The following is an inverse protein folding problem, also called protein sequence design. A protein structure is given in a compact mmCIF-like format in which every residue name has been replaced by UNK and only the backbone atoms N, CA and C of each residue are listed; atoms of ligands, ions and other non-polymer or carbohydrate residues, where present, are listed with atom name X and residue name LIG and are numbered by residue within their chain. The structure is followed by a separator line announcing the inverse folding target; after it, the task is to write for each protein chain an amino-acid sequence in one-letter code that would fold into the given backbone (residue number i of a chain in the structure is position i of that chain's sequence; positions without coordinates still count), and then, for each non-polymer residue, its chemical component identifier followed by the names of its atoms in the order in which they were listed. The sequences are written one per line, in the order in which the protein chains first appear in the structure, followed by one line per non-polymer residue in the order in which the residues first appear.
data_IF_707625817493
#
_entry.id   IF_707625817493
#
_cell.length_a   1.000
_cell.length_b   1.000
_cell.length_c   1.000
_cell.angle_alpha   90.00
_cell.angle_beta   90.00
_cell.angle_gamma   90.00
#
_symmetry.space_group_name_H-M   'P 1'
#
loop_
_entity.id
_entity.type
_entity.pdbx_description
1 polymer ?
#
# COMPACT_ATOMS: atom_id res chain seq x y z
N UNK A 1 13.56 -24.35 -3.95
CA UNK A 1 13.61 -23.88 -2.99
C UNK A 1 11.99 -23.86 -2.27
N UNK A 2 11.52 -24.32 -1.05
CA UNK A 2 10.14 -23.81 -0.61
C UNK A 2 10.25 -22.66 -0.71
N UNK A 3 9.09 -21.52 -1.18
CA UNK A 3 8.36 -20.32 -1.09
C UNK A 3 7.68 -20.33 -0.26
N UNK A 4 8.00 -20.05 1.19
CA UNK A 4 7.39 -20.31 2.42
C UNK A 4 7.03 -18.49 2.52
N UNK A 5 5.61 -18.62 2.36
CA UNK A 5 4.84 -17.44 2.17
C UNK A 5 5.69 -16.57 3.68
N UNK A 6 6.10 -15.04 3.50
CA UNK A 6 6.46 -14.44 4.62
C UNK A 6 5.55 -13.97 5.55
N UNK A 7 4.28 -14.33 5.29
CA UNK A 7 3.49 -14.02 6.66
C UNK A 7 1.89 -14.25 5.61
N UNK A 8 0.92 -13.83 6.51
CA UNK A 8 -0.41 -13.77 5.63
C UNK A 8 -0.64 -11.90 6.28
N UNK A 9 -0.83 -11.03 5.60
CA UNK A 9 -1.70 -9.27 5.95
C UNK A 9 -3.11 -9.47 5.20
N UNK A 10 -3.99 -9.00 6.24
CA UNK A 10 -5.20 -8.41 6.04
C UNK A 10 -5.63 -6.85 5.60
N UNK A 11 -6.31 -6.84 4.67
CA UNK A 11 -6.43 -5.39 4.52
C UNK A 11 -7.31 -5.19 4.54
N UNK A 12 -7.98 -4.34 5.45
CA UNK A 12 -9.83 -3.69 5.82
C UNK A 12 -9.59 -2.50 5.07
N UNK A 13 -10.95 -2.73 4.00
CA UNK A 13 -10.91 -1.31 3.44
C UNK A 13 -9.79 -1.73 1.67
N UNK A 14 -9.53 -2.44 1.31
CA UNK A 14 -9.00 -2.68 0.39
C UNK A 14 -8.63 -2.31 -0.87
N UNK A 15 -10.42 -2.04 -1.31
CA UNK A 15 -10.96 -1.06 -2.60
C UNK A 15 -10.18 0.31 -3.05
N UNK A 16 -9.76 0.77 -1.58
CA UNK A 16 -9.11 2.34 -1.40
C UNK A 16 -8.48 1.99 -2.59
N UNK A 17 -7.68 3.20 -3.22
CA UNK A 17 -6.85 3.29 -4.29
C UNK A 17 -5.17 2.88 -3.63
N UNK A 18 -5.11 3.87 -2.42
CA UNK A 18 -3.79 3.23 -1.74
C UNK A 18 -3.60 2.16 -1.10
N UNK A 19 -4.88 1.10 -1.14
CA UNK A 19 -4.96 0.23 0.11
C UNK A 19 -4.51 -0.84 -0.77
N UNK A 20 -5.50 -1.04 -2.14
CA UNK A 20 -5.43 -2.18 -3.26
C UNK A 20 -3.60 -1.87 -3.66
N UNK A 21 -3.19 -0.95 -3.67
CA UNK A 21 -1.50 -0.94 -4.47
C UNK A 21 -0.98 -1.46 -3.51
N UNK A 22 -0.42 -0.96 -2.23
CA UNK A 22 -0.24 -1.96 -1.00
C UNK A 22 -0.17 -3.01 -0.95
N UNK A 23 -1.66 -3.39 -1.25
CA UNK A 23 -1.97 -5.49 -1.12
C UNK A 23 -1.14 -6.19 -2.45
N UNK A 24 -1.30 -5.12 -3.67
CA UNK A 24 -0.49 -5.67 -4.62
C UNK A 24 1.30 -5.83 -4.42
N UNK A 25 1.81 -4.45 -3.67
CA UNK A 25 3.19 -4.55 -3.76
C UNK A 25 3.47 -5.95 -2.55
N UNK A 26 2.22 -6.35 -1.35
CA UNK A 26 2.98 -7.09 -0.38
C UNK A 26 2.90 -8.48 -1.18
N UNK A 27 2.43 -8.48 -1.74
CA UNK A 27 1.65 -9.89 -2.65
C UNK A 27 2.93 -9.92 -3.39
N UNK A 28 3.50 -9.07 -4.09
CA UNK A 28 5.04 -9.22 -4.88
C UNK A 28 5.74 -9.50 -3.91
N UNK A 29 6.05 -9.12 -2.80
CA UNK A 29 6.85 -9.38 -2.02
C UNK A 29 6.87 -10.71 -1.39
N UNK A 30 5.74 -11.36 -1.61
CA UNK A 30 5.94 -13.07 -1.14
C UNK A 30 5.02 -13.20 -0.12
N UNK A 31 3.99 -12.40 0.26
CA UNK A 31 3.19 -12.31 1.52
C UNK A 31 1.89 -12.92 0.90
N UNK A 32 1.13 -13.84 1.92
CA UNK A 32 -0.07 -14.05 1.36
C UNK A 32 -0.68 -12.78 1.93
N UNK A 33 -1.84 -12.34 1.30
CA UNK A 33 -3.10 -11.42 1.08
C UNK A 33 -4.53 -11.47 0.78
N UNK A 34 -4.90 -10.99 2.02
CA UNK A 34 -6.86 -11.31 1.24
C UNK A 34 -6.92 -9.52 2.19
N UNK A 35 -8.56 -9.51 1.86
CA UNK A 35 -9.02 -8.44 2.29
C UNK A 35 -10.24 -7.97 2.60
N UNK A 36 -10.83 -7.16 2.76
CA UNK A 36 -12.58 -6.39 2.88
C UNK A 36 -12.73 -5.39 2.13
N UNK A 37 -13.99 -5.29 1.54
CA UNK A 37 -14.34 -3.27 1.10
C UNK A 37 -16.00 -3.98 0.73
N UNK A 38 -16.51 -2.60 0.98
CA UNK A 38 -18.23 -2.87 0.92
C UNK A 38 -18.46 -2.54 -0.71
N UNK A 39 -17.43 -2.13 -1.08
CA UNK A 39 -17.58 -1.65 -2.73
C UNK A 39 -17.51 -3.14 -3.15
N UNK A 40 -18.74 -2.95 -4.56
CA UNK A 40 -18.44 -3.78 -5.76
C UNK A 40 -17.49 -3.00 -6.94
N UNK A 41 -16.30 -3.35 -7.61
CA UNK A 41 -16.10 -2.57 -8.21
C UNK A 41 -15.22 -3.40 -8.92
N UNK A 42 -14.47 -2.91 -10.39
CA UNK A 42 -13.40 -3.97 -11.27
C UNK A 42 -12.18 -4.01 -10.47
N UNK A 43 -12.01 -3.13 -9.37
CA UNK A 43 -10.55 -2.68 -9.00
C UNK A 43 -10.74 -4.39 -8.15
N UNK A 44 -11.86 -4.46 -6.94
CA UNK A 44 -11.73 -5.64 -6.39
C UNK A 44 -11.69 -6.97 -7.08
N UNK A 45 -12.21 -7.16 -8.44
CA UNK A 45 -12.33 -8.45 -9.50
C UNK A 45 -10.63 -8.84 -10.06
N UNK A 46 -10.15 -7.09 -9.84
CA UNK A 46 -8.76 -7.37 -10.20
C UNK A 46 -7.48 -7.82 -9.62
N UNK A 47 -7.82 -7.57 -8.29
CA UNK A 47 -6.94 -7.83 -7.17
C UNK A 47 -7.67 -9.53 -6.98
N UNK A 48 -8.76 -9.88 -6.63
CA UNK A 48 -8.81 -11.34 -6.94
C UNK A 48 -8.36 -12.50 -8.22
N UNK A 49 -7.83 -11.39 -9.14
CA UNK A 49 -7.35 -12.17 -10.43
C UNK A 49 -5.94 -12.50 -10.62
N UNK A 50 -5.39 -11.50 -9.65
CA UNK A 50 -4.05 -11.56 -8.98
C UNK A 50 -3.72 -12.67 -7.92
N UNK A 51 -4.74 -13.07 -7.18
CA UNK A 51 -4.38 -14.09 -6.77
C UNK A 51 -4.56 -13.44 -4.40
N UNK A 52 -5.31 -12.42 -4.58
CA UNK A 52 -5.83 -12.01 -3.52
C UNK A 52 -7.27 -12.25 -3.21
N UNK A 53 -7.38 -12.55 -1.70
CA UNK A 53 -8.63 -13.28 -1.24
C UNK A 53 -9.72 -12.09 -1.05
N UNK A 54 -10.27 -11.67 -1.66
CA UNK A 54 -11.07 -10.99 -1.38
C UNK A 54 -13.11 -10.82 -0.84
N UNK A 55 -13.07 -9.85 0.70
CA UNK A 55 -14.35 -10.31 1.12
C UNK A 55 -15.54 -8.99 0.85
N UNK A 56 -16.30 -9.52 0.49
CA UNK A 56 -18.04 -8.37 -0.37
C UNK A 56 -18.20 -7.49 0.85
N UNK A 57 -17.91 -7.98 2.26
CA UNK A 57 -18.32 -7.27 3.52
C UNK A 57 -16.98 -7.47 4.78
N UNK A 58 -17.07 -6.62 5.50
CA UNK A 58 -16.70 -6.93 6.96
C UNK A 58 -17.07 -7.34 7.81
N UNK A 59 -16.34 -8.85 8.13
CA UNK A 59 -16.92 -10.11 9.53
C UNK A 59 -15.66 -10.79 9.81
N UNK A 60 -15.95 -10.99 11.07
CA UNK A 60 -14.80 -11.17 12.03
C UNK A 60 -14.11 -12.54 11.56
N UNK A 61 -15.05 -13.75 11.04
CA UNK A 61 -14.85 -14.69 9.97
C UNK A 61 -13.53 -14.40 8.90
N UNK A 62 -13.91 -13.23 8.02
CA UNK A 62 -12.58 -12.80 7.22
C UNK A 62 -11.14 -12.83 7.84
N UNK A 63 -10.94 -12.85 9.66
CA UNK A 63 -9.24 -12.78 10.05
C UNK A 63 -9.11 -14.31 10.22
N UNK A 64 -8.42 -15.17 9.12
CA UNK A 64 -8.19 -16.59 8.63
C UNK A 64 -7.16 -16.33 9.94
N UNK A 65 -6.92 -18.09 10.47
CA UNK A 65 -6.07 -18.33 11.59
C UNK A 65 -4.53 -17.88 11.31
N UNK A 66 -4.51 -18.06 9.92
CA UNK A 66 -2.75 -17.64 9.79
C UNK A 66 -2.52 -15.74 9.39
N UNK A 67 -3.23 -15.24 9.67
CA UNK A 67 -2.95 -13.85 9.46
C UNK A 67 -2.40 -13.25 10.81
N UNK A 68 -1.31 -12.60 9.96
CA UNK A 68 -0.07 -12.15 11.17
C UNK A 68 0.00 -10.41 11.36
N UNK A 69 -0.75 -10.14 10.34
CA UNK A 69 -1.20 -8.35 10.06
C UNK A 69 -2.36 -7.96 9.79
N UNK A 70 -3.10 -6.37 10.68
CA UNK A 70 -4.21 -6.09 10.05
C UNK A 70 -4.02 -5.03 9.50
N UNK A 71 -3.60 -4.39 8.60
CA UNK A 71 -3.85 -3.16 8.04
C UNK A 71 -5.20 -2.25 7.62
N UNK A 72 -5.07 -1.66 7.97
CA UNK A 72 -7.02 -0.69 7.56
C UNK A 72 -6.46 0.83 7.26
N UNK A 73 -7.64 1.39 6.87
CA UNK A 73 -7.22 2.76 6.30
C UNK A 73 -8.58 3.77 7.73
N UNK A 74 -7.77 4.54 7.46
CA UNK A 74 -8.62 5.60 8.67
C UNK A 74 -10.22 5.92 8.18
N UNK A 75 -10.59 5.64 6.78
CA UNK A 75 -12.08 5.51 6.19
C UNK A 75 -12.84 4.24 7.04
N UNK A 76 -12.28 3.28 7.27
CA UNK A 76 -12.61 2.47 8.77
C UNK A 76 -12.45 2.72 10.07
N UNK A 77 -14.45 2.68 10.47
CA UNK A 77 -14.09 2.91 12.20
C UNK A 77 -13.62 1.91 13.23
N UNK A 78 -13.09 2.22 14.36
CA UNK A 78 -12.38 1.23 15.15
C UNK A 78 -13.19 0.38 15.70
N UNK A 79 -14.09 0.37 15.43
CA UNK A 79 -15.28 -0.66 16.25
C UNK A 79 -15.69 -1.35 14.80
N UNK A 80 -14.95 -1.64 13.89
CA UNK A 80 -14.97 -2.74 12.40
C UNK A 80 -15.01 -4.19 12.76
N UNK A 81 -15.65 -4.93 13.05
CA UNK A 81 -15.65 -6.43 13.51
C UNK A 81 -14.49 -7.21 12.84
N UNK A 82 -13.71 -6.68 11.66
CA UNK A 82 -12.33 -7.37 11.47
C UNK A 82 -11.29 -7.08 12.69
N UNK A 83 -11.35 -5.77 12.77
CA UNK A 83 -10.22 -4.68 13.79
C UNK A 83 -10.65 -5.62 15.11
N UNK A 84 -11.52 -5.45 15.35
CA UNK A 84 -12.13 -6.02 17.06
C UNK A 84 -11.76 -7.85 17.15
N UNK A 85 -11.71 -8.02 15.93
CA UNK A 85 -11.19 -9.68 15.59
C UNK A 85 -9.57 -10.17 16.17
N UNK A 86 -8.82 -8.95 15.26
CA UNK A 86 -7.56 -8.93 15.13
C UNK A 86 -6.96 -8.38 16.74
N UNK A 87 -8.01 -7.44 17.09
CA UNK A 87 -7.55 -7.02 18.50
C UNK A 87 -7.52 -8.18 19.70
N UNK A 88 -8.42 -8.80 19.66
CA UNK A 88 -8.91 -9.79 20.70
C UNK A 88 -7.97 -11.03 20.68
N UNK A 89 -7.33 -11.54 19.46
CA UNK A 89 -6.82 -12.42 18.94
C UNK A 89 -5.36 -12.03 19.40
N UNK A 90 -5.01 -10.73 19.07
CA UNK A 90 -3.75 -10.62 19.83
C UNK A 90 -2.76 -9.88 18.39
N UNK A 91 -3.54 -10.29 17.07
CA UNK A 91 -2.80 -9.73 15.89
C UNK A 91 -2.61 -7.96 15.43
N UNK A 92 -1.24 -7.86 15.65
CA UNK A 92 -0.52 -6.46 15.22
C UNK A 92 -1.99 -5.84 14.16
N UNK A 93 -2.21 -4.51 14.45
CA UNK A 93 -2.82 -3.81 13.74
C UNK A 93 -2.57 -2.16 13.27
N UNK A 94 -1.94 -1.87 12.08
CA UNK A 94 -2.13 -0.65 11.52
C UNK A 94 -2.35 0.10 10.71
N UNK A 95 -2.37 1.49 10.41
CA UNK A 95 -3.10 2.23 10.20
C UNK A 95 -2.18 2.06 8.56
N UNK A 96 -2.93 2.75 7.50
CA UNK A 96 -2.35 2.12 5.86
C UNK A 96 -1.13 3.08 5.63
N UNK A 97 -0.88 4.25 6.50
CA UNK A 97 0.45 5.30 6.43
C UNK A 97 1.34 4.74 7.31
N UNK A 98 1.27 3.82 8.50
CA UNK A 98 2.16 3.28 8.85
C UNK A 98 3.00 2.08 8.01
N UNK A 99 1.96 0.90 6.97
CA UNK A 99 2.33 0.13 6.64
C UNK A 99 3.08 0.71 5.40
N UNK A 100 2.67 1.68 4.59
CA UNK A 100 3.24 2.41 3.69
C UNK A 100 4.60 2.74 3.95
N UNK A 101 5.14 3.47 5.44
CA UNK A 101 6.14 3.44 5.99
C UNK A 101 7.13 2.33 5.73
N UNK A 102 6.59 1.15 6.43
CA UNK A 102 7.24 -0.04 6.25
C UNK A 102 7.25 -0.57 5.09
N UNK A 103 6.80 -0.45 3.96
CA UNK A 103 7.03 -1.00 2.80
C UNK A 103 8.20 -0.14 2.09
N UNK A 104 9.26 1.42 2.37
CA UNK A 104 10.06 1.49 2.13
C UNK A 104 11.13 0.62 2.62
N UNK A 105 11.32 0.05 3.29
CA UNK A 105 12.05 -0.99 4.36
C UNK A 105 12.29 -2.44 3.10
N UNK A 106 11.10 -2.48 2.47
CA UNK A 106 11.37 -3.71 1.37
C UNK A 106 12.44 -3.77 0.20
N UNK A 107 12.85 -2.19 -0.01
CA UNK A 107 13.85 -2.05 -0.85
C UNK A 107 14.74 -1.11 -0.66
N UNK A 108 15.85 -1.22 -1.56
CA UNK A 108 17.64 -0.53 -0.98
C UNK A 108 17.14 0.58 -1.12
N UNK A 109 16.62 1.35 -1.89
CA UNK A 109 16.12 2.25 -2.48
C UNK A 109 14.60 3.00 -2.26
N UNK A 110 14.33 3.58 -1.74
CA UNK A 110 13.42 3.77 -1.87
C UNK A 110 13.21 5.89 -1.28
N UNK A 111 12.35 6.10 -2.44
CA UNK A 111 12.12 8.16 -2.70
C UNK A 111 10.93 8.16 -2.61
N UNK A 112 10.51 8.81 -1.88
CA UNK A 112 9.45 9.54 -0.83
C UNK A 112 9.49 11.32 -1.78
N UNK A 113 8.50 11.73 -2.24
CA UNK A 113 7.82 13.31 -2.68
C UNK A 113 7.47 13.23 -2.37
N UNK A 114 7.80 14.41 -1.55
CA UNK A 114 7.06 15.53 -0.32
C UNK A 114 6.25 16.69 -1.26
N UNK A 115 5.67 17.63 -0.20
CA UNK A 115 5.10 18.76 -1.05
C UNK A 115 3.48 19.31 -0.77
N UNK A 116 3.35 20.74 -0.69
CA UNK A 116 1.85 20.81 -0.72
C UNK A 116 0.89 20.49 -2.59
N UNK A 117 1.99 21.01 -3.23
CA UNK A 117 1.30 20.53 -5.18
C UNK A 117 2.70 20.11 -5.79
N UNK A 118 2.29 19.19 -6.68
CA UNK A 118 3.36 18.65 -7.81
C UNK A 118 3.78 17.04 -7.31
N UNK A 119 3.15 16.59 -5.86
CA UNK A 119 3.92 15.09 -5.67
C UNK A 119 3.13 14.28 -6.64
N UNK A 120 2.36 14.17 -7.15
CA UNK A 120 1.99 13.30 -8.66
C UNK A 120 3.00 13.34 -9.73
N UNK A 121 3.09 14.54 -10.35
CA UNK A 121 3.54 14.86 -11.36
C UNK A 121 4.94 14.87 -11.35
N UNK A 122 5.71 14.89 -10.07
CA UNK A 122 7.25 14.61 -9.81
C UNK A 122 7.68 13.55 -9.37
N UNK A 123 6.53 12.32 -8.98
CA UNK A 123 6.80 11.50 -8.43
C UNK A 123 6.45 10.56 -9.87
N UNK A 124 5.51 10.79 -10.93
CA UNK A 124 5.31 10.65 -11.98
C UNK A 124 6.80 10.62 -13.02
N UNK A 125 7.08 11.34 -13.17
CA UNK A 125 8.14 12.01 -13.98
C UNK A 125 9.39 10.94 -13.58
N UNK A 126 10.07 10.71 -12.10
CA UNK A 126 10.99 10.06 -11.32
C UNK A 126 10.62 8.75 -11.69
N UNK A 127 9.64 7.72 -11.72
CA UNK A 127 9.39 6.60 -12.17
C UNK A 127 9.38 6.77 -13.49
N UNK A 128 9.30 7.57 -14.46
CA UNK A 128 9.40 7.49 -16.07
C UNK A 128 10.90 7.00 -16.06
N UNK A 129 11.70 8.23 -15.32
CA UNK A 129 13.28 8.00 -15.79
C UNK A 129 14.05 6.34 -15.18
N UNK A 130 13.15 6.10 -14.42
CA UNK A 130 13.40 4.55 -13.46
C UNK A 130 12.72 3.58 -14.17
N UNK A 131 12.23 3.50 -14.78
CA UNK A 131 11.26 2.67 -16.10
C UNK A 131 12.32 2.99 -17.32
N UNK A 132 12.22 3.82 -17.85
CA UNK A 132 13.70 3.99 -19.10
C UNK A 132 15.10 3.45 -18.49
N UNK A 133 15.55 3.69 -17.79
CA UNK A 133 16.63 3.03 -16.92
C UNK A 133 16.91 1.34 -16.97
N UNK A 134 15.09 0.97 -17.01
CA UNK A 134 15.19 -0.60 -16.92
C UNK A 134 15.35 -1.13 -15.43
N UNK A 135 15.62 -0.29 -14.62
CA UNK A 135 15.68 -0.48 -13.16
C UNK A 135 14.78 -1.65 -12.21
N UNK A 136 13.93 -1.84 -12.70
CA UNK A 136 12.57 -2.46 -12.59
C UNK A 136 12.01 -1.63 -11.23
N UNK A 137 11.46 -0.59 -11.16
CA UNK A 137 11.22 0.37 -9.93
C UNK A 137 9.66 -0.31 -9.35
N UNK A 138 9.36 -0.73 -7.72
CA UNK A 138 8.21 -0.42 -7.86
C UNK A 138 7.77 0.59 -7.56
N UNK A 139 6.22 1.11 -8.13
CA UNK A 139 6.25 2.24 -7.77
C UNK A 139 4.31 2.24 -7.48
N UNK A 140 4.27 3.47 -6.23
CA UNK A 140 3.35 3.80 -5.34
C UNK A 140 2.89 5.45 -5.69
N UNK A 141 1.61 5.55 -6.49
CA UNK A 141 1.67 7.22 -6.94
C UNK A 141 0.11 7.71 -6.20
N UNK A 142 -0.51 8.66 -5.88
CA UNK A 142 -1.32 9.08 -5.62
C UNK A 142 -2.59 8.60 -6.68
N UNK A 143 -2.28 9.03 -8.13
CA UNK A 143 -3.07 9.62 -9.73
C UNK A 143 -2.92 8.49 -10.13
N UNK A 144 -3.56 8.03 -11.16
CA UNK A 144 -3.50 7.45 -12.61
C UNK A 144 -2.36 8.12 -13.00
N UNK A 145 -1.39 6.86 -13.54
CA UNK A 145 -0.25 7.34 -13.76
C UNK A 145 -0.62 6.55 -15.61
N UNK A 146 -0.18 7.01 -16.70
CA UNK A 146 -0.82 6.33 -18.10
C UNK A 146 0.53 5.78 -18.76
N UNK A 147 1.40 5.87 -18.14
CA UNK A 147 2.68 4.51 -18.44
C UNK A 147 2.55 3.55 -18.14
N UNK A 148 2.21 2.93 -17.19
CA UNK A 148 2.01 1.89 -16.48
C UNK A 148 -0.04 1.49 -16.45
N UNK A 149 -0.39 2.53 -16.57
CA UNK A 149 -2.07 2.29 -16.34
C UNK A 149 -2.71 1.84 -15.26
N UNK A 150 -1.83 2.37 -14.57
CA UNK A 150 -2.39 1.87 -12.93
C UNK A 150 -1.79 3.50 -12.19
N UNK A 151 -2.19 3.29 -11.17
CA UNK A 151 -1.48 3.89 -9.63
C UNK A 151 -0.28 3.30 -8.73
N UNK A 152 -0.17 1.88 -9.41
CA UNK A 152 0.78 1.24 -8.53
C UNK A 152 1.38 -0.12 -9.75
N UNK A 153 2.98 0.06 -9.55
CA UNK A 153 3.37 -0.75 -10.03
C UNK A 153 4.46 -1.77 -8.76
N UNK A 154 3.73 -2.97 -8.91
CA UNK A 154 4.51 -3.70 -7.83
C UNK A 154 5.83 -4.23 -8.57
N UNK A 155 6.99 -4.42 -7.93
CA UNK A 155 8.47 -5.07 -8.62
C UNK A 155 8.84 -5.03 -7.57
N UNK A 156 9.80 -6.33 -8.14
CA UNK A 156 11.27 -6.72 -6.81
C UNK A 156 12.54 -6.34 -6.96
N UNK A 157 12.81 -5.04 -7.79
CA UNK A 157 13.61 -4.67 -7.87
C UNK A 157 14.29 -4.06 -6.72
N UNK A 158 15.66 -2.85 -6.81
CA UNK A 158 15.72 -2.29 -5.91
C UNK A 158 15.41 -0.92 -5.36
N UNK A 159 14.36 -0.53 -6.28
CA UNK A 159 14.18 0.72 -6.09
C UNK A 159 12.10 1.23 -6.15
N UNK A 160 11.85 2.00 -4.99
CA UNK A 160 10.81 2.24 -4.76
C UNK A 160 10.10 3.81 -4.79
N UNK A 161 9.50 4.08 -5.68
CA UNK A 161 9.12 5.50 -5.41
C UNK A 161 7.43 5.86 -4.99
N UNK A 162 7.51 6.11 -4.18
CA UNK A 162 6.21 6.87 -3.36
C UNK A 162 6.11 8.16 -2.93
N UNK A 163 4.29 8.89 -2.66
CA UNK A 163 4.34 9.97 -2.89
C UNK A 163 4.32 10.41 -1.09
N UNK A 164 4.63 11.34 -0.34
CA UNK A 164 4.29 11.12 0.74
C UNK A 164 3.53 12.37 1.08
N UNK A 165 2.27 11.76 1.47
CA UNK A 165 1.20 12.44 1.65
C UNK A 165 1.35 13.50 3.03
N UNK A 166 0.83 14.21 3.40
CA UNK A 166 0.73 15.56 4.44
C UNK A 166 -0.38 14.91 5.23
N UNK A 167 -1.80 14.53 4.93
CA UNK A 167 -2.84 13.97 5.25
C UNK A 167 -2.70 13.43 6.52
N UNK A 168 -2.85 13.69 7.46
CA UNK A 168 -2.42 13.31 8.94
C UNK A 168 -1.38 13.01 9.09
N UNK A 169 -0.08 13.96 9.01
CA UNK A 169 0.74 13.67 9.11
C UNK A 169 1.60 12.32 8.45
N UNK A 170 0.86 11.71 8.04
CA UNK A 170 1.07 10.06 7.29
C UNK A 170 2.75 10.26 6.70
N UNK A 171 3.19 11.03 6.15
CA UNK A 171 4.81 11.60 5.66
C UNK A 171 5.41 11.39 6.84
N UNK A 172 5.70 11.45 8.08
CA UNK A 172 6.47 11.07 9.24
C UNK A 172 6.46 9.62 9.55
N UNK A 173 5.65 9.24 8.59
CA UNK A 173 6.19 7.46 9.21
C UNK A 173 6.79 6.96 7.82
N UNK A 174 7.33 7.69 6.78
CA UNK A 174 7.87 6.66 6.50
C UNK A 174 9.52 7.32 7.00
N UNK A 175 10.47 6.40 5.80
CA UNK A 175 11.60 6.49 5.99
C UNK A 175 12.30 5.92 4.87
N UNK A 176 12.37 6.71 3.85
CA UNK A 176 13.01 6.52 2.74
C UNK A 176 14.20 6.65 2.82
N UNK A 177 14.92 6.01 2.09
CA UNK A 177 16.37 6.29 1.42
C UNK A 177 16.85 7.80 0.82
N UNK A 178 15.90 8.23 0.13
CA UNK A 178 15.97 9.57 -0.52
C UNK A 178 14.56 10.48 -0.65
N UNK A 179 14.49 11.96 -0.33
CA UNK A 179 13.34 13.44 0.01
C UNK A 179 13.69 13.54 -0.95
N UNK A 180 12.50 14.36 -1.79
CA UNK A 180 12.12 15.54 -2.77
C UNK A 180 10.87 16.19 -2.14
N UNK A 181 11.56 17.62 -1.33
CA UNK A 181 10.82 18.59 -0.95
C UNK A 181 10.36 19.62 -2.05
N UNK A 182 9.34 19.61 -2.87
CA UNK A 182 9.07 20.55 -3.55
C UNK A 182 8.50 21.43 -3.27
N UNK A 183 7.73 22.14 -2.47
CA UNK A 183 7.41 23.38 -1.65
C UNK A 183 6.35 22.81 -0.43
N UNK A 184 6.57 24.09 0.55
CA UNK A 184 6.07 23.59 1.86
C UNK A 184 4.94 25.03 1.84
N UNK A 185 3.86 24.97 1.82
CA UNK A 185 2.90 25.92 2.33
C UNK A 185 1.48 25.30 3.68
N UNK A 186 1.37 26.69 4.08
CA UNK A 186 0.42 26.20 5.35
C UNK A 186 -0.99 26.01 5.01
N UNK A 187 -0.81 24.58 4.49
CA UNK A 187 -2.57 24.04 3.79
C UNK A 187 -2.56 22.89 5.13
N UNK A 188 -3.51 22.62 5.70
CA UNK A 188 -3.75 21.75 6.60
C UNK A 188 -3.62 22.05 8.44
#
# INVERSE_FOLDING_TARGET
MSNQAKGHIHFVGIGGSSMSGLAEISLKQGYTVSGSDRSDSDKLRALESKGITVYPFHSADNIADDVSLVVYTLAVPLDNPELTEAFNRNIPVIERGVYLGQSCSFYKYSVAVAGTHGKTSTTSMLSSILLSANVNPAIHIGGFFPRIGSNVLPADGEYFVTEACEYHANFLNLRPYGEIILNIEAEH
#
